data_IF_325126906410
#
_entry.id   IF_325126906410
#
_cell.length_a   1.000
_cell.length_b   1.000
_cell.length_c   1.000
_cell.angle_alpha   90.00
_cell.angle_beta   90.00
_cell.angle_gamma   90.00
#
_symmetry.space_group_name_H-M   'P 1'
#
loop_
_entity.id
_entity.type
_entity.pdbx_description
1 polymer ?
#
# COMPACT_ATOMS: atom_id res chain seq x y z
N UNK A 1 5.36 68.26 -12.54
CA UNK A 1 6.56 67.08 -12.70
C UNK A 1 6.41 66.56 -11.15
N UNK A 2 6.34 66.17 -10.53
CA UNK A 2 7.42 65.40 -9.55
C UNK A 2 6.80 63.73 -9.05
N UNK A 3 6.91 62.70 -9.68
CA UNK A 3 6.39 61.64 -9.54
C UNK A 3 7.12 60.49 -7.81
N UNK A 4 6.23 59.91 -7.32
CA UNK A 4 6.52 59.45 -6.63
C UNK A 4 5.66 57.92 -6.48
N UNK A 5 6.15 57.28 -7.03
CA UNK A 5 5.11 55.92 -7.06
C UNK A 5 5.66 55.03 -5.65
N UNK A 6 4.65 54.97 -5.16
CA UNK A 6 5.02 53.80 -4.25
C UNK A 6 4.80 52.59 -4.52
N UNK A 7 6.16 51.83 -4.27
CA UNK A 7 5.89 50.09 -4.35
C UNK A 7 5.42 49.64 -3.18
N UNK A 8 4.06 48.75 -3.45
CA UNK A 8 3.33 48.02 -2.29
C UNK A 8 4.22 46.36 -2.33
N UNK A 9 5.13 46.13 -2.00
CA UNK A 9 5.77 44.63 -1.91
C UNK A 9 4.73 43.81 -1.32
N UNK A 10 3.47 42.98 -1.72
CA UNK A 10 2.65 42.45 -1.64
C UNK A 10 3.33 41.35 -0.69
N UNK A 11 4.19 40.77 0.19
CA UNK A 11 4.48 39.68 0.85
C UNK A 11 3.46 38.44 0.66
N UNK A 12 3.39 37.78 -0.70
CA UNK A 12 2.78 36.43 -0.81
C UNK A 12 3.73 35.13 0.17
N UNK A 13 3.50 35.16 1.27
CA UNK A 13 3.50 33.97 2.25
C UNK A 13 3.02 32.82 1.55
N UNK A 14 3.56 32.08 0.76
CA UNK A 14 3.22 30.85 0.13
C UNK A 14 3.65 29.82 1.16
N UNK A 15 2.53 29.19 2.13
CA UNK A 15 2.86 28.10 3.11
C UNK A 15 2.82 27.02 2.23
N UNK A 16 4.00 26.42 1.71
CA UNK A 16 4.03 25.06 1.60
C UNK A 16 3.58 23.85 2.46
N UNK A 17 2.36 23.33 1.99
CA UNK A 17 1.73 22.80 3.14
C UNK A 17 2.07 21.20 2.79
N UNK A 18 3.87 20.86 3.89
CA UNK A 18 4.51 20.10 3.67
C UNK A 18 3.21 18.81 3.96
N UNK A 19 3.49 18.00 2.65
CA UNK A 19 2.78 16.93 2.90
C UNK A 19 3.44 15.81 3.57
N UNK A 20 2.36 15.53 4.70
CA UNK A 20 2.32 14.75 6.06
C UNK A 20 3.43 13.18 5.75
N UNK A 21 4.14 13.02 6.11
CA UNK A 21 4.93 11.93 6.34
C UNK A 21 4.83 10.65 6.59
N UNK A 22 3.53 11.23 7.48
CA UNK A 22 2.78 10.07 8.22
C UNK A 22 1.04 9.90 7.99
N UNK A 23 0.84 8.68 7.60
CA UNK A 23 -0.94 8.72 7.47
C UNK A 23 -1.31 7.60 8.19
N UNK A 24 -3.18 7.31 8.37
CA UNK A 24 -3.07 6.16 8.84
C UNK A 24 -3.19 4.62 8.10
N UNK A 25 -2.58 3.86 8.75
CA UNK A 25 -2.41 2.39 8.08
C UNK A 25 -3.33 2.34 7.40
N UNK A 26 -2.70 1.86 5.85
CA UNK A 26 -3.74 0.99 4.92
C UNK A 26 -4.19 -0.46 5.03
N UNK A 27 -5.02 -0.70 5.28
CA UNK A 27 -5.29 -2.08 4.85
C UNK A 27 -6.19 -2.42 3.95
N UNK A 28 -5.93 -2.99 3.23
CA UNK A 28 -7.06 -3.82 2.17
C UNK A 28 -8.27 -4.61 2.91
N UNK A 29 -9.44 -4.18 3.26
CA UNK A 29 -10.74 -5.46 3.46
C UNK A 29 -11.38 -5.68 2.14
N UNK A 30 -11.55 -7.40 1.91
CA UNK A 30 -12.50 -7.64 1.37
C UNK A 30 -12.62 -6.94 0.25
N UNK A 31 -11.27 -7.22 -0.46
CA UNK A 31 -11.18 -7.35 -1.97
C UNK A 31 -11.95 -8.27 -2.91
N UNK A 32 -12.88 -7.96 -3.71
CA UNK A 32 -13.47 -9.01 -4.66
C UNK A 32 -12.55 -9.44 -5.07
N UNK A 33 -12.97 -11.01 -5.64
CA UNK A 33 -12.08 -11.43 -6.17
C UNK A 33 -13.10 -12.22 -7.49
N UNK A 34 -13.25 -11.39 -8.77
CA UNK A 34 -13.87 -11.18 -9.39
C UNK A 34 -14.24 -12.82 -10.16
N UNK A 35 -15.19 -13.48 -10.55
CA UNK A 35 -15.39 -14.65 -11.47
C UNK A 35 -15.33 -16.06 -10.67
N UNK A 36 -15.79 -17.05 -10.69
CA UNK A 36 -15.55 -18.59 -10.45
C UNK A 36 -14.12 -18.91 -10.13
N UNK A 37 -13.23 -17.84 -9.99
CA UNK A 37 -11.89 -18.73 -9.12
C UNK A 37 -11.88 -19.23 -8.19
N UNK A 38 -10.76 -20.35 -8.22
CA UNK A 38 -10.89 -21.25 -7.50
C UNK A 38 -9.86 -20.64 -6.38
N UNK A 39 -9.82 -20.83 -5.21
CA UNK A 39 -9.26 -21.10 -4.32
C UNK A 39 -7.52 -20.63 -4.20
N UNK A 40 -6.99 -21.96 -4.97
CA UNK A 40 -5.76 -22.16 -5.57
C UNK A 40 -4.95 -20.92 -6.74
N UNK A 41 -6.04 -20.63 -7.38
CA UNK A 41 -5.49 -19.43 -8.49
C UNK A 41 -5.25 -18.28 -7.97
N UNK A 42 -6.38 -17.75 -6.66
CA UNK A 42 -5.89 -16.64 -5.65
C UNK A 42 -5.01 -16.58 -5.16
N UNK A 43 -4.61 -17.70 -4.79
CA UNK A 43 -3.75 -18.21 -3.76
C UNK A 43 -2.08 -17.82 -4.44
N UNK A 44 -1.86 -18.58 -5.79
CA UNK A 44 -0.83 -17.93 -6.88
C UNK A 44 -0.89 -16.63 -7.42
N UNK A 45 -1.77 -16.05 -7.55
CA UNK A 45 -2.10 -14.98 -8.03
C UNK A 45 -1.73 -13.83 -6.93
N UNK A 46 -1.65 -13.74 -5.58
CA UNK A 46 -1.10 -13.12 -4.55
C UNK A 46 0.34 -13.16 -4.32
N UNK A 47 0.20 -14.76 -4.50
CA UNK A 47 2.00 -15.14 -4.61
C UNK A 47 3.35 -14.63 -5.31
N UNK A 48 2.43 -14.58 -6.46
CA UNK A 48 2.88 -13.57 -7.83
C UNK A 48 3.46 -12.97 -7.81
N UNK A 49 2.11 -11.58 -7.55
CA UNK A 49 1.94 -10.19 -7.16
C UNK A 49 2.56 -9.54 -6.20
N UNK A 50 2.78 -10.22 -5.19
CA UNK A 50 3.82 -10.13 -4.03
C UNK A 50 5.19 -10.19 -4.30
N UNK A 51 5.66 -11.18 -4.87
CA UNK A 51 7.14 -11.40 -4.84
C UNK A 51 7.80 -11.05 -6.26
N UNK A 52 6.78 -10.32 -7.13
CA UNK A 52 7.43 -9.92 -8.65
C UNK A 52 7.23 -8.21 -7.87
N UNK A 53 6.66 -7.63 -6.72
CA UNK A 53 6.68 -6.42 -6.04
C UNK A 53 8.10 -6.41 -5.27
N UNK A 54 8.58 -7.75 -4.99
CA UNK A 54 9.60 -7.81 -4.16
C UNK A 54 9.75 -8.44 -2.36
N UNK A 55 8.33 -8.81 -2.58
CA UNK A 55 7.79 -9.14 -1.28
C UNK A 55 8.47 -10.77 -0.92
N UNK A 56 8.61 -11.18 -0.03
CA UNK A 56 9.18 -12.35 0.77
C UNK A 56 6.90 -13.06 0.98
N UNK A 57 7.15 -13.51 0.18
CA UNK A 57 5.55 -14.20 0.34
C UNK A 57 5.58 -15.92 1.54
N UNK A 58 5.19 -16.27 2.47
CA UNK A 58 4.91 -17.37 2.74
C UNK A 58 3.39 -17.78 3.39
N UNK A 59 2.90 -19.00 2.82
CA UNK A 59 2.01 -18.97 3.07
C UNK A 59 1.88 -20.13 4.77
N UNK A 60 1.61 -19.50 5.36
CA UNK A 60 1.47 -19.83 7.12
C UNK A 60 0.18 -20.83 7.82
N UNK A 61 -0.67 -20.80 7.31
CA UNK A 61 -1.77 -21.73 7.25
C UNK A 61 -2.73 -21.56 5.65
N UNK A 62 -3.58 -22.75 5.74
CA UNK A 62 -4.33 -22.33 4.33
C UNK A 62 -5.22 -20.88 4.94
N UNK A 63 -5.51 -20.31 3.15
CA UNK A 63 -5.96 -19.44 2.67
C UNK A 63 -5.34 -17.85 3.54
N UNK A 64 -4.72 -18.28 4.06
CA UNK A 64 -3.14 -16.70 4.87
C UNK A 64 -2.11 -16.86 4.51
N UNK A 65 -1.72 -15.80 3.39
CA UNK A 65 -0.09 -15.65 3.46
C UNK A 65 0.72 -14.68 3.79
N UNK A 66 1.61 -14.50 4.90
CA UNK A 66 2.57 -13.92 5.48
C UNK A 66 3.68 -13.13 3.92
N UNK A 67 3.29 -11.82 4.12
CA UNK A 67 4.44 -11.25 2.98
C UNK A 67 5.27 -10.33 4.61
N UNK A 68 6.58 -9.82 3.43
CA UNK A 68 7.93 -9.34 4.57
C UNK A 68 8.62 -8.75 3.25
N UNK A 69 8.85 -7.65 3.35
CA UNK A 69 9.14 -6.41 2.51
C UNK A 69 10.39 -5.52 3.27
N UNK A 70 11.26 -5.69 2.85
CA UNK A 70 12.86 -4.80 3.05
C UNK A 70 13.60 -4.03 2.28
N UNK A 71 13.09 -2.98 2.05
CA UNK A 71 13.97 -1.80 1.54
C UNK A 71 14.70 -0.97 2.11
N UNK A 72 15.97 -1.00 2.02
CA UNK A 72 17.18 -0.47 2.81
C UNK A 72 16.95 -0.47 4.14
N UNK A 73 16.29 0.57 4.90
CA UNK A 73 16.70 0.55 6.67
C UNK A 73 14.62 -0.45 6.54
N UNK A 74 13.53 0.28 5.96
CA UNK A 74 12.33 -0.14 6.15
C UNK A 74 12.04 -1.23 6.06
N UNK A 75 11.31 -1.72 7.00
CA UNK A 75 10.97 -3.09 6.55
C UNK A 75 9.54 -3.43 6.97
N UNK A 76 8.59 -4.03 6.60
CA UNK A 76 7.07 -4.07 7.00
C UNK A 76 6.73 -5.82 6.74
N UNK A 77 5.56 -6.35 7.45
CA UNK A 77 5.00 -7.50 8.10
C UNK A 77 3.94 -6.99 7.59
N UNK A 78 2.85 -7.79 6.73
CA UNK A 78 1.40 -8.28 6.58
C UNK A 78 1.18 -9.67 6.52
N UNK A 79 -0.13 -9.55 6.58
CA UNK A 79 -1.12 -10.87 6.34
C UNK A 79 -2.09 -10.41 5.12
N UNK A 80 -1.82 -11.44 4.43
CA UNK A 80 -3.03 -11.92 3.30
C UNK A 80 -4.02 -13.06 3.42
N UNK A 81 -4.83 -12.53 3.88
CA UNK A 81 -6.00 -13.65 4.18
C UNK A 81 -7.00 -13.48 2.95
N UNK A 82 -7.23 -14.68 2.13
CA UNK A 82 -7.76 -15.24 1.40
C UNK A 82 -8.95 -16.05 0.85
N UNK A 83 -9.71 -16.16 -0.11
CA UNK A 83 -10.62 -17.48 -0.43
C UNK A 83 -11.05 -17.39 -1.87
N UNK A 84 -11.93 -17.83 -2.18
CA UNK A 84 -12.44 -18.11 -4.16
C UNK A 84 -13.40 -16.77 -3.80
N UNK A 85 -13.85 -15.65 -3.19
CA UNK A 85 -14.67 -14.48 -3.07
C UNK A 85 -14.23 -13.21 -2.95
N UNK A 86 -13.25 -13.26 -2.07
CA UNK A 86 -12.62 -11.87 -1.78
C UNK A 86 -10.73 -12.17 -1.21
N UNK A 87 -10.47 -10.74 -0.89
CA UNK A 87 -8.71 -11.38 -0.24
C UNK A 87 -8.20 -10.24 0.16
N UNK A 88 -8.27 -9.77 1.73
CA UNK A 88 -7.40 -8.79 2.38
C UNK A 88 -6.25 -9.11 2.91
N UNK A 89 -5.99 -7.78 2.82
CA UNK A 89 -4.28 -7.40 3.32
C UNK A 89 -4.08 -6.72 4.79
N UNK A 90 -3.78 -7.02 5.68
CA UNK A 90 -3.61 -7.03 6.84
C UNK A 90 -1.99 -6.42 7.33
N UNK A 91 -1.59 -5.09 7.98
CA UNK A 91 -0.61 -5.15 8.79
C UNK A 91 -0.62 -5.87 10.02
N UNK A 92 0.93 -6.13 9.99
CA UNK A 92 1.15 -6.70 11.09
C UNK A 92 2.43 -6.24 11.65
N UNK A 93 3.19 -5.87 11.51
CA UNK A 93 4.33 -5.10 12.06
C UNK A 93 5.00 -4.15 11.19
N UNK A 94 6.39 -2.92 11.42
CA UNK A 94 7.18 -2.96 10.99
C UNK A 94 8.20 -2.25 11.53
N UNK A 95 9.50 -1.74 10.83
CA UNK A 95 10.73 -1.27 11.35
C UNK A 95 10.91 -0.03 10.42
N UNK A 96 11.48 1.03 11.14
CA UNK A 96 11.40 2.25 10.23
C UNK A 96 10.25 3.20 9.40
N UNK A 97 8.97 2.57 10.15
CA UNK A 97 8.23 3.01 9.24
C UNK A 97 7.10 4.34 10.06
N UNK A 98 7.95 4.56 11.56
CA UNK A 98 6.91 5.33 12.37
C UNK A 98 5.67 4.88 12.52
N UNK A 99 5.43 3.93 13.12
CA UNK A 99 4.09 3.11 13.11
C UNK A 99 4.02 3.51 14.62
N UNK A 100 2.91 4.70 14.55
CA UNK A 100 2.54 4.98 16.18
C UNK A 100 0.84 5.67 16.49
N UNK A 101 0.12 4.82 16.91
CA UNK A 101 -0.93 5.21 17.21
C UNK A 101 -2.00 5.18 15.93
N UNK A 102 -1.59 3.95 14.52
CA UNK A 102 -2.31 3.67 13.85
C UNK A 102 -2.14 4.24 12.66
N UNK A 103 -1.24 5.55 12.47
CA UNK A 103 -0.04 6.01 11.77
C UNK A 103 0.77 5.84 11.53
N UNK A 104 1.73 5.35 9.81
CA UNK A 104 2.68 5.17 9.38
C UNK A 104 2.50 5.40 8.42
N UNK A 105 4.55 5.86 7.78
CA UNK A 105 4.82 6.42 6.82
C UNK A 105 4.06 6.24 5.60
N UNK A 106 4.59 7.17 4.75
CA UNK A 106 3.22 7.29 3.76
C UNK A 106 4.25 5.61 2.65
N UNK A 107 5.58 5.87 2.62
CA UNK A 107 5.94 4.42 1.97
C UNK A 107 5.07 3.11 2.06
N UNK A 108 4.42 2.86 3.40
CA UNK A 108 3.98 1.33 3.76
C UNK A 108 2.34 1.40 2.85
N UNK A 109 1.84 2.31 2.53
CA UNK A 109 1.01 2.78 2.21
C UNK A 109 0.96 2.43 0.76
N UNK A 110 1.98 3.49 0.18
CA UNK A 110 2.54 3.24 -1.21
C UNK A 110 2.37 1.62 -1.43
N UNK A 111 3.23 0.87 -0.93
CA UNK A 111 3.95 -0.35 -1.13
C UNK A 111 2.13 -1.48 -1.10
N UNK A 112 1.28 -1.49 0.29
CA UNK A 112 0.32 -1.94 0.14
C UNK A 112 -0.75 -1.66 -1.16
N UNK A 113 -1.11 -0.30 -1.49
CA UNK A 113 -1.85 0.29 -2.92
C UNK A 113 -1.26 -0.89 -4.18
N UNK A 114 0.16 -0.60 -4.07
CA UNK A 114 0.73 -1.04 -5.17
C UNK A 114 0.56 -2.86 -5.20
N UNK A 115 0.65 -3.89 -4.14
CA UNK A 115 0.41 -4.74 -4.01
C UNK A 115 -0.78 -5.38 -4.59
N UNK A 116 -1.70 -4.65 -4.06
CA UNK A 116 -3.23 -4.67 -4.12
C UNK A 116 -3.57 -4.36 -5.76
N UNK A 117 -3.01 -3.65 -6.37
CA UNK A 117 -3.33 -2.96 -7.89
C UNK A 117 -2.66 -4.35 -8.40
N UNK A 118 -1.85 -5.13 -8.51
CA UNK A 118 -0.97 -6.04 -9.52
C UNK A 118 -2.02 -7.15 -8.73
N UNK A 119 -2.17 -7.60 -7.28
CA UNK A 119 -3.13 -8.56 -7.43
C UNK A 119 -4.80 -8.51 -8.56
N UNK A 120 -4.97 -7.29 -8.34
CA UNK A 120 -6.41 -7.34 -8.92
C UNK A 120 -6.10 -7.60 -10.44
N UNK A 121 -4.64 -7.20 -11.06
CA UNK A 121 -4.64 -7.14 -12.34
C UNK A 121 -4.57 -8.53 -12.51
N UNK A 122 -3.82 -9.12 -11.89
CA UNK A 122 -3.28 -10.54 -12.25
C UNK A 122 -4.85 -11.48 -12.33
N UNK A 123 -5.46 -11.05 -11.08
CA UNK A 123 -6.94 -12.04 -10.55
C UNK A 123 -7.60 -11.82 -11.74
N UNK A 124 -8.03 -10.41 -12.45
CA UNK A 124 -8.39 -10.50 -13.88
C UNK A 124 -7.95 -10.79 -14.90
N UNK A 125 -6.61 -11.09 -15.40
CA UNK A 125 -6.20 -11.77 -16.65
C UNK A 125 -6.13 -13.35 -16.50
N UNK A 126 -6.78 -14.26 -14.85
CA UNK A 126 -6.59 -15.31 -14.63
C UNK A 126 -8.22 -15.91 -15.23
N UNK A 127 -8.99 -14.83 -15.31
CA UNK A 127 -10.70 -14.79 -15.14
C UNK A 127 -11.05 -14.61 -16.76
N UNK A 128 -10.17 -14.45 -17.59
CA UNK A 128 -10.26 -14.38 -19.16
C UNK A 128 -10.00 -15.92 -19.70
#
# INVERSE_FOLDING_TARGET
MKLIKGLIIAAMITGVVGCSRVHPVLNVENAPVSYNLQSQQVRSAILESGTARGWIMNETKPGTIRGEINVRTHKAVIDVEYNNKAYSIHYVSSENLKYEDGNIHRNYNKWITNLDQDIKKKLATLAQ
#
